data_IF_553202574169
#
_entry.id   IF_553202574169
#
_cell.length_a   1.000
_cell.length_b   1.000
_cell.length_c   1.000
_cell.angle_alpha   90.00
_cell.angle_beta   90.00
_cell.angle_gamma   90.00
#
_symmetry.space_group_name_H-M   'P 1'
#
loop_
_entity.id
_entity.type
_entity.pdbx_description
1 polymer ?
#
# COMPACT_ATOMS: atom_id res chain seq x y z
N UNK A 1 -7.26 4.72 -21.69
CA UNK A 1 -5.67 4.57 -21.33
C UNK A 1 -5.20 4.97 -20.00
N UNK A 2 -6.23 5.62 -19.55
CA UNK A 2 -5.59 5.55 -17.63
C UNK A 2 -5.91 4.49 -16.79
N UNK A 3 -7.29 4.02 -17.39
CA UNK A 3 -7.99 2.64 -16.68
C UNK A 3 -7.19 1.88 -16.60
N UNK A 4 -6.38 1.44 -17.94
CA UNK A 4 -5.34 0.04 -17.94
C UNK A 4 -4.51 0.21 -16.72
N UNK A 5 -4.25 1.67 -16.93
CA UNK A 5 -2.27 2.23 -15.90
C UNK A 5 -2.96 1.85 -14.72
N UNK A 6 -4.11 2.57 -14.25
CA UNK A 6 -4.52 2.38 -12.89
C UNK A 6 -4.63 0.36 -12.56
N UNK A 7 -5.28 -0.08 -13.64
CA UNK A 7 -5.36 -1.89 -13.12
C UNK A 7 -3.92 -2.75 -13.07
N UNK A 8 -2.99 -1.97 -13.70
CA UNK A 8 -1.43 -1.82 -14.16
C UNK A 8 -0.84 -2.16 -12.49
N UNK A 9 -1.31 -0.67 -12.13
CA UNK A 9 -0.12 -0.14 -10.76
C UNK A 9 -0.99 -0.97 -9.86
N UNK A 10 -2.72 -1.01 -9.67
CA UNK A 10 -2.99 -1.84 -8.64
C UNK A 10 -2.20 -3.57 -8.30
N UNK A 11 -2.22 -3.73 -9.74
CA UNK A 11 -1.88 -5.18 -9.95
C UNK A 11 -0.10 -5.56 -9.20
N UNK A 12 0.65 -4.14 -9.80
CA UNK A 12 2.07 -3.92 -8.78
C UNK A 12 1.85 -4.16 -7.54
N UNK A 13 1.03 -3.18 -6.87
CA UNK A 13 0.69 -3.30 -5.65
C UNK A 13 0.84 -4.80 -5.00
N UNK A 14 -0.94 -5.32 -5.60
CA UNK A 14 -0.90 -6.66 -5.19
C UNK A 14 0.12 -7.45 -5.22
N UNK A 15 0.87 -7.36 -6.59
CA UNK A 15 2.12 -8.47 -6.31
C UNK A 15 3.07 -8.56 -6.00
N UNK A 16 3.49 -7.17 -5.29
CA UNK A 16 4.23 -7.39 -4.07
C UNK A 16 3.99 -7.52 -2.94
N UNK A 17 2.72 -7.59 -2.33
CA UNK A 17 2.61 -7.42 -1.03
C UNK A 17 2.40 -8.89 -1.15
N UNK A 18 1.92 -9.62 -2.63
CA UNK A 18 2.20 -11.48 -2.21
C UNK A 18 2.96 -11.89 -2.45
N UNK A 19 3.99 -11.44 -2.85
CA UNK A 19 5.50 -11.51 -3.05
C UNK A 19 6.36 -11.56 -1.66
N UNK A 20 5.62 -10.78 -0.61
CA UNK A 20 5.90 -10.34 0.79
C UNK A 20 5.68 -11.19 1.29
N UNK A 21 4.13 -11.74 1.06
CA UNK A 21 3.32 -12.78 1.95
C UNK A 21 3.84 -14.26 1.84
N UNK A 22 4.47 -14.34 0.68
CA UNK A 22 4.76 -15.76 0.14
C UNK A 22 3.50 -16.72 0.16
N UNK A 23 3.94 -17.54 1.39
CA UNK A 23 3.18 -18.76 1.53
C UNK A 23 2.28 -18.24 2.96
N UNK A 24 3.04 -17.65 3.84
CA UNK A 24 2.15 -17.45 5.14
C UNK A 24 2.00 -15.79 5.31
N UNK A 25 1.02 -15.29 5.77
CA UNK A 25 0.82 -14.45 6.55
C UNK A 25 1.62 -13.73 7.82
N UNK A 26 2.43 -14.75 7.85
CA UNK A 26 3.48 -14.32 8.94
C UNK A 26 4.22 -13.68 8.44
N UNK A 27 4.64 -13.52 7.77
CA UNK A 27 5.86 -13.26 6.30
C UNK A 27 5.82 -11.84 6.59
N UNK A 28 4.76 -10.96 6.70
CA UNK A 28 3.70 -9.86 6.37
C UNK A 28 3.23 -9.23 7.95
N UNK A 29 3.70 -9.92 8.94
CA UNK A 29 2.90 -9.66 10.29
C UNK A 29 3.07 -8.57 11.06
N UNK A 30 4.18 -7.71 10.34
CA UNK A 30 4.51 -5.61 10.35
C UNK A 30 3.11 -5.20 10.03
N UNK A 31 2.35 -6.21 9.08
CA UNK A 31 0.59 -4.82 8.58
C UNK A 31 -0.14 -5.50 9.47
N UNK A 32 0.06 -5.93 10.76
CA UNK A 32 -1.23 -6.71 11.62
C UNK A 32 -1.13 -5.54 12.69
N UNK A 33 -2.28 -5.50 13.52
CA UNK A 33 -2.63 -4.69 14.37
C UNK A 33 -1.69 -5.00 15.24
N UNK A 34 -1.14 -3.70 16.27
CA UNK A 34 -0.24 -3.60 17.18
C UNK A 34 -0.55 -4.24 18.14
N UNK A 35 -1.58 -4.78 18.84
CA UNK A 35 -2.21 -5.79 19.12
C UNK A 35 -2.21 -6.83 19.10
N UNK A 36 -2.11 -7.13 18.00
CA UNK A 36 -1.98 -8.58 17.09
C UNK A 36 -0.71 -9.27 17.34
N UNK A 37 0.25 -8.29 17.06
CA UNK A 37 1.64 -8.35 17.44
C UNK A 37 2.32 -8.58 18.42
N UNK A 38 1.55 -8.10 19.69
CA UNK A 38 1.91 -8.28 21.31
C UNK A 38 1.70 -9.39 21.46
N UNK A 39 0.70 -9.77 21.09
CA UNK A 39 -0.20 -11.16 21.07
C UNK A 39 0.60 -11.97 20.62
N UNK A 40 0.80 -12.17 19.48
CA UNK A 40 2.01 -12.73 18.84
C UNK A 40 3.41 -13.49 19.50
N UNK A 41 3.87 -12.19 20.22
CA UNK A 41 5.11 -12.12 21.05
C UNK A 41 4.45 -12.50 22.08
N UNK A 42 3.73 -12.84 23.60
CA UNK A 42 3.46 -13.87 23.86
C UNK A 42 3.28 -14.74 23.91
N UNK A 43 2.71 -15.38 22.63
CA UNK A 43 2.44 -16.74 22.29
C UNK A 43 3.85 -17.34 21.65
N UNK A 44 5.00 -16.47 21.52
CA UNK A 44 6.59 -17.35 21.33
C UNK A 44 6.37 -17.08 19.90
N UNK A 45 5.69 -16.76 19.21
CA UNK A 45 4.95 -16.53 17.42
C UNK A 45 6.20 -15.82 16.74
N UNK A 46 5.96 -14.82 17.28
CA UNK A 46 7.02 -13.75 16.49
C UNK A 46 7.87 -12.72 17.52
N UNK A 47 8.82 -12.52 16.99
CA UNK A 47 9.68 -10.67 17.90
C UNK A 47 8.78 -9.44 17.53
N UNK A 48 8.42 -9.16 18.48
CA UNK A 48 7.54 -7.52 17.79
C UNK A 48 9.04 -6.63 17.30
N UNK A 49 10.09 -6.84 17.75
CA UNK A 49 10.82 -5.68 17.36
C UNK A 49 11.67 -6.33 16.10
N UNK A 50 12.55 -7.38 15.54
CA UNK A 50 12.38 -7.90 14.40
C UNK A 50 11.45 -8.05 13.35
N UNK A 51 9.99 -8.40 14.08
CA UNK A 51 9.21 -8.35 12.63
C UNK A 51 8.56 -6.33 12.28
N UNK A 52 8.78 -5.72 13.02
CA UNK A 52 9.04 -4.29 12.64
C UNK A 52 10.32 -3.90 12.10
N UNK A 53 11.56 -4.36 12.37
CA UNK A 53 12.56 -4.46 11.58
C UNK A 53 12.28 -4.94 10.32
N UNK A 54 11.47 -6.14 10.13
CA UNK A 54 11.57 -6.11 8.83
C UNK A 54 10.41 -5.82 8.12
N UNK A 55 9.19 -5.35 8.66
CA UNK A 55 8.60 -4.00 8.11
C UNK A 55 9.20 -2.96 7.61
N UNK A 56 9.74 -2.53 8.25
CA UNK A 56 10.92 -1.14 7.84
C UNK A 56 11.40 -1.65 6.53
N UNK A 57 12.15 -2.67 6.66
CA UNK A 57 13.28 -3.13 5.09
C UNK A 57 12.21 -3.74 3.94
N UNK A 58 10.56 -3.96 4.35
CA UNK A 58 10.06 -4.00 3.46
C UNK A 58 8.90 -2.55 2.67
N UNK A 59 9.28 -1.76 3.87
CA UNK A 59 7.95 -0.73 3.01
C UNK A 59 8.72 0.48 2.78
N UNK A 60 10.18 0.66 2.75
CA UNK A 60 11.07 1.29 2.11
C UNK A 60 11.12 1.35 0.72
N UNK A 61 11.46 0.11 0.34
CA UNK A 61 11.76 -0.34 -1.00
C UNK A 61 9.98 -0.20 -1.59
N UNK A 62 9.68 -0.59 -1.10
CA UNK A 62 7.87 -0.65 -1.26
C UNK A 62 7.49 0.11 -1.86
N UNK A 63 7.46 1.04 -0.92
CA UNK A 63 7.09 3.05 -1.21
C UNK A 63 7.83 3.38 -2.66
N UNK A 64 8.88 3.77 -2.24
CA UNK A 64 10.00 3.61 -3.98
C UNK A 64 9.86 3.29 -4.93
N UNK A 65 9.41 2.00 -4.81
CA UNK A 65 9.17 1.17 -6.19
C UNK A 65 7.86 2.04 -6.89
N UNK A 66 6.45 1.77 -5.92
CA UNK A 66 5.43 2.35 -6.37
C UNK A 66 5.51 4.01 -6.58
N UNK A 67 6.39 4.96 -6.33
CA UNK A 67 6.71 6.20 -6.43
C UNK A 67 7.12 6.34 -7.71
N UNK A 68 8.43 5.86 -7.99
CA UNK A 68 9.20 5.67 -9.52
C UNK A 68 7.78 4.84 -10.54
N UNK A 69 7.02 3.97 -10.10
CA UNK A 69 6.18 3.35 -10.97
C UNK A 69 5.06 4.82 -11.28
N UNK A 70 4.53 5.08 -10.74
CA UNK A 70 3.79 6.35 -10.75
C UNK A 70 4.26 7.61 -11.66
N UNK A 71 5.29 7.89 -11.13
CA UNK A 71 6.06 9.15 -11.80
C UNK A 71 6.45 8.56 -12.88
N UNK A 72 6.78 7.53 -13.89
CA UNK A 72 7.25 7.05 -14.59
C UNK A 72 5.86 6.91 -16.35
N UNK A 73 4.71 6.10 -14.91
CA UNK A 73 3.39 6.14 -16.17
C UNK A 73 3.41 7.94 -16.48
N UNK A 74 3.09 8.33 -15.64
CA UNK A 74 2.92 10.13 -16.02
C UNK A 74 3.92 11.04 -16.80
N UNK A 75 5.02 10.72 -16.46
CA UNK A 75 6.15 11.70 -17.16
C UNK A 75 6.70 10.34 -18.68
N UNK A 76 6.58 9.30 -18.36
CA UNK A 76 7.34 8.62 -19.50
C UNK A 76 5.96 8.07 -20.69
N UNK A 77 5.27 7.53 -20.02
CA UNK A 77 4.47 6.65 -20.34
C UNK A 77 2.89 7.98 -21.23
N UNK A 78 2.73 8.61 -20.25
CA UNK A 78 1.31 9.27 -20.48
C UNK A 78 2.38 10.96 -21.36
N UNK A 79 3.16 10.64 -21.32
CA UNK A 79 4.06 12.24 -22.24
C UNK A 79 4.01 13.41 -21.18
N UNK A 80 3.47 13.49 -19.81
CA UNK A 80 2.40 15.25 -19.29
C UNK A 80 3.82 15.45 -18.74
N UNK A 81 4.16 16.93 -19.24
CA UNK A 81 4.66 18.11 -19.52
C UNK A 81 3.88 19.62 -18.50
N UNK A 82 3.14 18.94 -17.93
CA UNK A 82 2.27 20.52 -16.99
C UNK A 82 2.08 20.31 -16.04
N UNK A 83 1.86 21.09 -15.11
CA UNK A 83 1.84 20.54 -13.73
C UNK A 83 0.08 20.06 -13.39
N UNK A 84 -0.56 20.69 -13.65
CA UNK A 84 -2.07 20.49 -13.58
C UNK A 84 -2.48 19.56 -14.19
N UNK A 85 -1.82 18.32 -15.16
CA UNK A 85 -2.01 17.02 -16.03
C UNK A 85 -1.65 15.94 -14.43
N UNK A 86 -0.31 16.43 -14.54
CA UNK A 86 0.52 15.79 -13.76
C UNK A 86 -0.16 15.54 -12.52
N UNK A 87 -0.84 16.53 -11.68
CA UNK A 87 -0.83 16.41 -10.68
C UNK A 87 -2.40 15.79 -10.37
N UNK A 88 -3.37 16.19 -11.35
CA UNK A 88 -4.47 15.66 -11.70
C UNK A 88 -4.22 13.91 -11.65
N UNK A 89 -3.68 13.56 -12.94
CA UNK A 89 -3.56 12.05 -12.49
C UNK A 89 -2.71 11.63 -11.36
N UNK A 90 -1.63 12.16 -10.77
CA UNK A 90 -1.47 11.70 -9.62
C UNK A 90 -1.87 11.36 -8.38
N UNK A 91 -2.90 12.59 -8.26
CA UNK A 91 -4.08 12.00 -7.49
C UNK A 91 -5.35 11.07 -7.43
N UNK A 92 -5.29 10.95 -8.73
CA UNK A 92 -6.36 10.01 -9.32
C UNK A 92 -5.34 8.57 -8.78
N UNK A 93 -3.91 8.55 -9.58
CA UNK A 93 -3.48 7.14 -9.49
C UNK A 93 -3.51 6.94 -8.01
N UNK A 94 -2.84 7.88 -7.11
CA UNK A 94 -2.55 7.71 -5.41
C UNK A 94 -4.44 7.51 -4.57
N UNK A 95 -5.33 8.17 -4.88
CA UNK A 95 -6.89 7.98 -3.90
C UNK A 95 -7.18 6.95 -4.83
N UNK A 96 -6.86 6.13 -6.01
CA UNK A 96 -7.65 4.56 -6.15
C UNK A 96 -6.86 4.04 -5.38
N UNK A 97 -5.69 3.72 -5.48
CA UNK A 97 -4.88 3.15 -4.87
C UNK A 97 -4.94 2.51 -3.14
N UNK A 98 -5.03 3.87 -2.24
CA UNK A 98 -5.63 3.95 -1.49
C UNK A 98 -6.91 3.02 -1.02
N UNK A 99 -8.22 3.61 -1.64
CA UNK A 99 -9.17 2.75 -1.75
C UNK A 99 -9.19 1.37 -1.83
N UNK A 100 -8.51 0.91 -3.07
CA UNK A 100 -7.62 -0.60 -3.41
C UNK A 100 -7.46 -1.40 -2.20
N UNK A 101 -6.66 -0.60 -1.92
CA UNK A 101 -5.37 -1.20 -0.82
C UNK A 101 -6.68 -1.72 1.06
N UNK A 102 -7.20 -0.10 0.90
CA UNK A 102 -8.05 -0.41 1.95
C UNK A 102 -9.83 -1.03 1.84
N UNK A 103 -9.96 -1.67 0.57
CA UNK A 103 -10.87 -2.53 0.12
C UNK A 103 -11.21 -3.81 -0.49
N UNK A 104 -9.78 -3.80 -0.99
CA UNK A 104 -9.30 -5.11 -2.02
C UNK A 104 -8.68 -6.06 -0.88
N UNK A 105 -7.29 -5.32 -0.86
CA UNK A 105 -6.53 -5.97 0.08
C UNK A 105 -6.83 -5.64 1.66
N UNK A 106 -7.37 -5.02 2.27
CA UNK A 106 -7.48 -5.64 3.38
C UNK A 106 -8.58 -5.69 3.83
N UNK A 107 -10.19 -5.68 3.32
CA UNK A 107 -10.77 -5.87 3.70
C UNK A 107 -11.38 -7.47 2.56
N UNK A 108 -11.09 -7.64 1.57
CA UNK A 108 -11.88 -9.09 0.73
C UNK A 108 -10.61 -9.96 0.86
N UNK A 109 -9.31 -9.47 0.33
CA UNK A 109 -8.14 -10.40 0.78
C UNK A 109 -7.31 -10.98 2.08
N UNK A 110 -7.08 -9.94 2.73
CA UNK A 110 -7.02 -10.53 4.24
C UNK A 110 -7.98 -11.04 4.99
N UNK A 111 -9.33 -10.56 4.85
CA UNK A 111 -10.15 -10.57 5.64
C UNK A 111 -11.03 -12.12 5.31
N UNK A 112 -10.50 -12.76 4.04
CA UNK A 112 -10.98 -13.68 3.46
C UNK A 112 -10.36 -14.94 3.88
N UNK A 113 -8.65 -14.77 3.03
CA UNK A 113 -7.95 -15.95 2.84
C UNK A 113 -7.09 -15.91 3.88
N UNK A 114 -7.42 -17.48 3.78
CA UNK A 114 -6.45 -18.76 4.98
C UNK A 114 -5.16 -17.96 4.58
N UNK A 115 -4.56 -17.67 3.82
CA UNK A 115 -3.19 -16.99 3.77
C UNK A 115 -3.03 -16.43 4.78
N UNK A 116 -3.45 -15.63 5.50
CA UNK A 116 -3.18 -14.48 6.79
C UNK A 116 -3.55 -14.91 7.53
N UNK A 117 -3.71 -16.20 8.14
CA UNK A 117 -4.34 -16.74 9.24
C UNK A 117 -3.23 -17.64 9.77
N UNK A 118 -2.90 -16.97 11.04
CA UNK A 118 -1.45 -17.36 11.68
C UNK A 118 -1.47 -18.54 12.20
N UNK A 119 -1.19 -19.97 12.45
CA UNK A 119 -1.36 -21.12 12.92
C UNK A 119 -0.88 -20.44 14.64
N UNK A 120 -1.35 -20.85 15.39
CA UNK A 120 -1.60 -20.51 16.95
C UNK A 120 -2.09 -18.95 17.55
N UNK A 121 -2.47 -18.35 16.53
CA UNK A 121 -3.35 -17.06 16.55
C UNK A 121 -4.81 -16.65 16.75
N UNK A 122 -5.82 -18.06 16.89
CA UNK A 122 -7.05 -18.43 16.61
C UNK A 122 -7.67 -17.86 17.31
N UNK A 123 -8.98 -16.95 17.52
CA UNK A 123 -9.81 -16.21 17.97
C UNK A 123 -9.49 -14.89 18.59
N UNK A 124 -7.78 -14.32 18.16
CA UNK A 124 -7.50 -13.30 17.89
C UNK A 124 -7.87 -12.40 16.72
N UNK A 125 -8.83 -11.39 16.92
CA UNK A 125 -9.28 -10.60 15.93
C UNK A 125 -8.19 -10.11 14.83
N UNK A 126 -7.78 -10.19 13.97
CA UNK A 126 -6.93 -8.87 13.43
C UNK A 126 -7.60 -8.11 11.97
N UNK A 127 -8.46 -8.34 11.51
CA UNK A 127 -9.27 -7.28 10.86
C UNK A 127 -10.13 -6.29 11.83
N UNK A 128 -9.74 -5.10 10.47
CA UNK A 128 -9.94 -3.54 11.52
C UNK A 128 -11.66 -3.28 11.06
N UNK A 129 -12.39 -3.05 11.88
CA UNK A 129 -13.99 -2.51 11.22
C UNK A 129 -13.48 -1.65 10.21
N UNK A 130 -14.94 -1.72 9.24
CA UNK A 130 -15.10 -0.92 8.43
C UNK A 130 -15.21 0.52 8.94
N UNK A 131 -15.48 0.88 9.95
CA UNK A 131 -16.03 2.97 9.84
C UNK A 131 -14.10 3.04 10.51
N UNK A 132 -13.40 1.82 11.15
CA UNK A 132 -11.91 2.59 11.24
C UNK A 132 -11.22 2.81 9.70
N UNK A 133 -11.79 1.82 9.28
CA UNK A 133 -10.83 1.97 7.71
C UNK A 133 -10.63 2.81 6.77
N UNK A 134 -12.22 3.64 6.92
CA UNK A 134 -13.18 4.51 5.96
C UNK A 134 -12.53 5.82 6.74
N UNK A 135 -12.30 6.17 7.77
CA UNK A 135 -11.95 6.80 8.61
C UNK A 135 -9.99 7.18 8.03
N UNK A 136 -9.86 6.53 8.01
CA UNK A 136 -7.99 5.98 7.63
C UNK A 136 -7.95 6.64 5.78
N UNK A 137 -8.53 5.89 4.89
CA UNK A 137 -8.63 6.02 4.17
C UNK A 137 -8.75 7.63 3.49
N UNK A 138 -10.18 8.16 4.11
CA UNK A 138 -10.04 9.38 4.17
C UNK A 138 -9.05 10.20 4.36
N UNK A 139 -8.57 10.15 5.91
CA UNK A 139 -7.30 10.79 5.85
C UNK A 139 -6.17 10.75 5.34
N UNK A 140 -5.65 9.79 5.03
CA UNK A 140 -4.97 9.31 3.69
C UNK A 140 -5.06 9.82 2.43
N UNK A 141 -6.68 9.97 1.85
CA UNK A 141 -6.84 10.98 1.18
C UNK A 141 -6.01 12.42 0.68
N UNK A 142 -6.78 12.71 1.66
CA UNK A 142 -6.21 14.10 1.92
C UNK A 142 -4.65 14.31 2.41
N UNK A 143 -3.75 13.48 2.51
CA UNK A 143 -2.62 13.24 3.07
C UNK A 143 -1.96 13.45 0.88
N UNK A 144 -2.77 12.56 0.55
CA UNK A 144 -2.02 12.44 -1.14
C UNK A 144 -2.04 13.83 -1.65
N UNK A 145 -3.33 14.31 -1.78
CA UNK A 145 -3.36 15.65 -2.23
C UNK A 145 -2.15 16.56 -2.27
N UNK A 146 -1.25 16.72 -1.47
CA UNK A 146 0.14 16.80 -0.73
C UNK A 146 0.98 16.15 -1.51
N UNK A 147 0.91 14.93 -1.57
CA UNK A 147 2.38 13.69 -1.97
C UNK A 147 1.82 14.08 -3.39
N UNK A 148 0.88 14.07 -4.19
CA UNK A 148 0.33 14.72 -5.36
C UNK A 148 1.20 16.33 -6.04
N UNK A 149 1.17 16.80 -5.39
CA UNK A 149 2.18 18.15 -5.59
C UNK A 149 3.39 17.80 -5.92
N UNK A 150 3.89 16.88 -5.01
CA UNK A 150 5.32 16.51 -4.92
C UNK A 150 5.64 15.86 -6.87
N UNK A 151 4.71 15.05 -6.61
CA UNK A 151 5.22 14.38 -7.87
C UNK A 151 4.85 15.00 -9.00
N UNK A 152 3.96 15.49 -9.32
CA UNK A 152 3.76 16.73 -10.33
C UNK A 152 4.16 17.54 -10.67
N UNK A 153 4.99 18.30 -9.22
CA UNK A 153 6.78 19.43 -9.64
C UNK A 153 8.12 18.22 -10.44
N UNK A 154 7.74 17.19 -9.75
CA UNK A 154 9.03 16.04 -10.21
C UNK A 154 8.76 15.56 -11.42
N UNK A 155 7.58 15.17 -12.02
CA UNK A 155 7.02 14.86 -13.67
C UNK A 155 7.61 16.33 -14.62
N UNK A 156 7.14 17.19 -13.72
CA UNK A 156 7.52 18.81 -14.61
C UNK A 156 8.75 18.70 -15.13
N UNK A 157 9.51 18.50 -14.02
CA UNK A 157 10.98 18.72 -14.12
C UNK A 157 11.78 17.83 -14.82
N UNK A 158 11.00 16.69 -15.36
CA UNK A 158 11.58 15.30 -16.03
C UNK A 158 11.33 16.01 -17.41
N UNK A 159 9.73 16.65 -17.84
CA UNK A 159 9.49 16.78 -18.80
C UNK A 159 10.04 17.96 -19.67
N UNK A 160 10.98 18.69 -18.92
CA UNK A 160 11.58 19.92 -19.22
C UNK A 160 13.12 19.48 -20.11
N UNK A 161 13.43 18.07 -20.29
CA UNK A 161 14.53 17.54 -20.70
C UNK A 161 13.98 16.88 -21.71
#
# INVERSE_FOLDING_TARGET
MLLLQIILFCLLYISMVKYAAGNSGLNCLYFYPEEYIEEAQKRGIADKEATMKKGKHFMIPFCVIILIALILIISVWNHVTDFKTAYIQAVIFLVIVNWFDGIVIDQLWVGHSKLWMIEGMEGVPYTKPWGYMIKRRILASIMYLGVAVIVAAIVVLIGKF
#
